data_IF_637066200353
#
_entry.id   IF_637066200353
#
_cell.length_a   1.000
_cell.length_b   1.000
_cell.length_c   1.000
_cell.angle_alpha   90.00
_cell.angle_beta   90.00
_cell.angle_gamma   90.00
#
_symmetry.space_group_name_H-M   'P 1'
#
loop_
_entity.id
_entity.type
_entity.pdbx_description
1 polymer ?
#
# COMPACT_ATOMS: atom_id res chain seq x y z
N UNK A 1 -10.19 3.33 -8.15
CA UNK A 1 -10.53 3.02 -9.43
C UNK A 1 -9.31 3.02 -10.41
N UNK A 2 -10.02 2.25 -11.67
CA UNK A 2 -9.22 2.44 -12.95
C UNK A 2 -10.49 2.99 -14.06
N UNK A 3 -9.81 4.48 -14.32
CA UNK A 3 -11.35 5.07 -14.90
C UNK A 3 -12.05 4.78 -14.83
N UNK A 4 -13.79 4.55 -15.22
CA UNK A 4 -15.25 4.05 -14.54
C UNK A 4 -14.92 2.71 -13.88
N UNK A 5 -14.11 1.67 -14.31
CA UNK A 5 -14.29 0.50 -13.28
C UNK A 5 -13.76 0.34 -12.09
N UNK A 6 -13.90 -0.14 -11.01
CA UNK A 6 -13.88 -0.63 -9.79
C UNK A 6 -12.04 -1.48 -10.48
N UNK A 7 -11.67 -0.87 -9.33
CA UNK A 7 -9.46 -1.40 -9.54
C UNK A 7 -10.25 -2.79 -7.90
N UNK A 8 -10.75 -3.80 -8.71
CA UNK A 8 -11.09 -5.08 -8.07
C UNK A 8 -9.63 -5.59 -7.79
N UNK A 9 -9.57 -6.77 -7.15
CA UNK A 9 -8.51 -7.92 -6.73
C UNK A 9 -6.97 -7.34 -6.66
N UNK A 10 -6.34 -5.61 -5.79
CA UNK A 10 -5.71 -5.16 -5.90
C UNK A 10 -4.71 -5.22 -4.60
N UNK A 11 -3.92 -5.63 -4.64
CA UNK A 11 -2.75 -5.72 -3.54
C UNK A 11 -2.77 -4.02 -3.19
N UNK A 12 -3.29 -3.88 -1.86
CA UNK A 12 -2.95 -2.97 -0.87
C UNK A 12 -1.91 -3.04 0.26
N UNK A 13 -1.12 -2.44 1.43
CA UNK A 13 -0.70 -2.76 2.01
C UNK A 13 0.24 -1.99 3.10
N UNK A 14 0.23 -1.99 4.33
CA UNK A 14 0.91 -1.17 5.23
C UNK A 14 2.37 -1.51 5.62
N UNK A 15 3.13 -0.27 5.81
CA UNK A 15 4.64 -0.52 5.86
C UNK A 15 4.91 0.64 6.56
N UNK A 16 6.00 0.09 7.77
CA UNK A 16 6.43 1.07 8.22
C UNK A 16 8.06 0.67 7.62
N UNK A 17 8.66 2.98 7.41
CA UNK A 17 9.60 2.72 6.56
C UNK A 17 10.43 2.89 7.52
N UNK A 18 12.25 2.50 7.36
CA UNK A 18 13.21 2.48 8.60
C UNK A 18 14.06 3.35 7.42
N UNK A 19 14.96 4.32 8.25
CA UNK A 19 16.19 5.26 7.77
C UNK A 19 16.94 4.17 8.25
N UNK A 20 17.04 3.48 8.67
CA UNK A 20 18.08 2.34 8.50
C UNK A 20 17.82 0.68 8.67
N UNK A 21 17.90 -0.34 7.68
CA UNK A 21 17.76 -1.51 7.83
C UNK A 21 16.93 -1.50 6.56
N UNK A 22 15.66 -3.12 7.23
CA UNK A 22 14.67 -3.53 6.57
C UNK A 22 12.94 -3.21 7.23
N UNK A 23 12.25 -2.28 6.26
CA UNK A 23 11.11 -2.03 6.21
C UNK A 23 10.35 -3.24 6.89
N UNK A 24 9.58 -2.71 7.96
CA UNK A 24 8.35 -3.94 7.94
C UNK A 24 7.14 -3.50 7.45
N UNK A 25 6.54 -4.91 7.05
CA UNK A 25 5.29 -5.38 6.44
C UNK A 25 4.14 -5.30 7.26
N UNK A 26 3.63 -4.42 7.89
CA UNK A 26 2.30 -4.69 9.17
C UNK A 26 1.12 -4.89 8.53
N UNK A 27 0.57 -4.56 7.37
CA UNK A 27 -0.78 -5.37 6.99
C UNK A 27 -0.46 -5.25 5.32
N UNK A 28 -1.50 -6.57 4.86
CA UNK A 28 -1.58 -6.61 3.52
C UNK A 28 -3.18 -7.11 2.98
N UNK A 29 -4.07 -6.60 2.63
CA UNK A 29 -5.14 -7.28 2.11
C UNK A 29 -5.34 -6.67 0.36
N UNK A 30 -6.53 -7.28 -0.68
CA UNK A 30 -6.76 -7.15 -1.52
C UNK A 30 -7.96 -6.61 -1.70
N UNK A 31 -8.26 -5.26 -2.39
CA UNK A 31 -9.33 -4.56 -2.52
C UNK A 31 -10.56 -5.66 -3.03
N UNK A 32 -11.79 -5.21 -2.84
CA UNK A 32 -12.90 -6.11 -3.25
C UNK A 32 -13.47 -6.39 -4.10
N UNK A 33 -14.66 -6.62 -4.68
CA UNK A 33 -15.25 -6.70 -5.91
C UNK A 33 -15.39 -5.25 -6.40
N UNK A 34 -15.52 -4.03 -5.54
CA UNK A 34 -16.23 -3.02 -5.80
C UNK A 34 -14.63 -1.92 -5.63
N UNK A 35 -13.69 -2.41 -5.52
CA UNK A 35 -12.27 -1.51 -5.18
C UNK A 35 -12.46 -0.96 -3.76
N UNK A 36 -13.16 -1.70 -3.04
CA UNK A 36 -12.98 -0.95 -1.28
C UNK A 36 -11.93 -1.88 -0.90
N UNK A 37 -11.43 -1.08 0.92
CA UNK A 37 -10.63 -1.99 1.67
C UNK A 37 -10.75 -1.52 2.80
N UNK A 38 -9.62 -2.08 3.45
CA UNK A 38 -9.94 -1.82 4.84
C UNK A 38 -8.65 -2.76 5.71
N UNK A 39 -8.03 -1.86 6.22
CA UNK A 39 -7.02 -2.96 6.93
C UNK A 39 -6.18 -1.82 7.99
N UNK A 40 -5.64 -2.74 9.22
CA UNK A 40 -5.04 -2.50 9.81
C UNK A 40 -4.08 -3.55 10.39
N UNK A 41 -2.99 -2.57 11.23
CA UNK A 41 -1.55 -3.77 11.05
C UNK A 41 -0.69 -2.84 12.23
N UNK A 42 0.17 -3.93 12.37
CA UNK A 42 1.43 -3.07 13.60
C UNK A 42 2.61 -4.17 13.91
N UNK A 43 2.96 -3.51 15.03
CA UNK A 43 4.43 -4.04 15.18
C UNK A 43 4.92 -4.11 16.68
N UNK A 44 5.23 -4.62 17.55
CA UNK A 44 6.01 -4.15 18.98
C UNK A 44 7.36 -3.80 18.68
N UNK A 45 6.90 -2.17 18.15
CA UNK A 45 7.91 -1.17 18.10
C UNK A 45 8.13 0.02 18.99
N UNK A 46 8.75 -0.04 19.80
CA UNK A 46 9.08 1.16 20.54
C UNK A 46 9.25 2.78 20.54
N UNK A 47 9.95 2.91 19.40
CA UNK A 47 10.36 3.94 18.14
C UNK A 47 9.14 4.14 17.52
N UNK A 48 9.15 6.19 17.05
CA UNK A 48 8.13 6.75 16.50
C UNK A 48 8.19 5.50 15.25
N UNK A 49 7.03 5.53 14.53
CA UNK A 49 6.77 4.76 13.12
C UNK A 49 6.54 5.60 12.34
N UNK A 50 7.05 5.05 11.12
CA UNK A 50 6.89 6.05 9.49
C UNK A 50 6.17 5.23 8.80
N UNK A 51 4.75 5.32 8.93
CA UNK A 51 3.79 3.81 8.09
C UNK A 51 3.41 5.19 6.98
N UNK A 52 3.59 4.15 6.30
CA UNK A 52 3.24 3.89 4.58
C UNK A 52 2.00 3.23 3.85
N UNK A 53 0.96 3.94 3.26
CA UNK A 53 0.01 3.09 2.65
C UNK A 53 0.49 2.92 1.19
N UNK A 54 0.93 1.88 0.73
CA UNK A 54 1.19 1.19 -0.54
C UNK A 54 0.04 0.72 -1.65
N UNK A 55 -0.60 0.95 -2.53
CA UNK A 55 -0.83 0.46 -3.42
C UNK A 55 -0.19 -0.01 -4.71
N UNK A 56 -0.32 -1.56 -4.74
CA UNK A 56 0.14 -2.15 -6.36
C UNK A 56 -0.75 -2.69 -7.06
N UNK A 57 -0.76 -1.80 -8.75
CA UNK A 57 -1.92 -1.70 -9.56
C UNK A 57 -1.30 -2.32 -10.84
N UNK A 58 -2.48 -2.55 -12.15
CA UNK A 58 -2.01 -3.02 -13.35
C UNK A 58 -2.68 -2.21 -14.19
N UNK A 59 -3.25 -0.76 -13.81
CA UNK A 59 -4.72 0.16 -14.22
C UNK A 59 -3.32 0.80 -15.12
N UNK A 60 -3.92 0.47 -16.35
CA UNK A 60 -3.16 1.42 -17.92
C UNK A 60 -2.12 0.83 -17.98
N UNK A 61 -1.75 -0.16 -17.67
CA UNK A 61 0.00 -0.83 -17.71
C UNK A 61 -0.02 -1.57 -18.66
N UNK A 62 -0.79 -2.14 -19.47
CA UNK A 62 -0.51 -3.11 -20.91
C UNK A 62 -0.11 -4.42 -20.46
N UNK A 63 0.83 -4.76 -20.90
CA UNK A 63 2.02 -6.01 -20.87
C UNK A 63 2.91 -5.68 -20.37
N UNK A 64 3.22 -4.77 -19.12
CA UNK A 64 4.37 -4.51 -18.37
C UNK A 64 4.54 -5.38 -17.14
N UNK A 65 5.86 -6.17 -17.15
CA UNK A 65 5.91 -7.33 -15.85
C UNK A 65 5.92 -7.12 -14.46
N UNK A 66 5.98 -5.26 -14.29
CA UNK A 66 6.21 -4.77 -12.95
C UNK A 66 4.86 -4.04 -12.40
N UNK A 67 4.47 -4.13 -11.02
CA UNK A 67 2.87 -3.62 -11.07
C UNK A 67 3.56 -1.91 -10.93
N UNK A 68 2.89 -1.06 -10.84
CA UNK A 68 2.81 0.62 -10.54
C UNK A 68 2.88 0.41 -8.86
N UNK A 69 3.56 1.22 -8.25
CA UNK A 69 3.09 1.78 -7.17
C UNK A 69 3.00 2.78 -6.62
N UNK A 70 1.81 3.03 -6.10
CA UNK A 70 1.80 4.05 -5.16
C UNK A 70 2.02 4.36 -3.78
N UNK A 71 2.67 5.34 -3.27
CA UNK A 71 3.08 5.37 -2.09
C UNK A 71 2.35 6.58 -1.16
N UNK A 72 2.27 6.55 -0.34
CA UNK A 72 1.18 8.04 0.19
C UNK A 72 2.39 7.85 2.03
N UNK A 73 1.94 8.38 2.82
CA UNK A 73 2.00 8.40 3.82
C UNK A 73 1.10 8.71 5.08
N UNK A 74 1.19 7.87 5.85
CA UNK A 74 -0.55 7.72 6.71
C UNK A 74 -0.21 9.52 7.81
N UNK A 75 -0.45 9.88 8.68
CA UNK A 75 -0.68 10.76 9.50
C UNK A 75 -0.79 10.00 11.01
N UNK A 76 0.42 11.13 11.27
CA UNK A 76 0.90 10.16 12.81
C UNK A 76 -0.18 10.43 13.72
N UNK A 77 -1.12 11.27 13.48
CA UNK A 77 -2.39 11.22 14.30
C UNK A 77 -3.22 9.88 14.48
N UNK A 78 -3.30 8.75 13.41
CA UNK A 78 -3.55 7.96 12.97
C UNK A 78 -2.78 6.65 13.66
N UNK A 79 -1.55 7.00 13.53
CA UNK A 79 -0.83 5.63 14.49
C UNK A 79 -0.80 5.71 15.93
N UNK A 80 -0.53 4.45 16.54
CA UNK A 80 -0.91 4.47 18.04
C UNK A 80 -0.18 3.61 18.54
N UNK A 81 -0.28 3.39 19.97
CA UNK A 81 1.16 2.82 20.23
C UNK A 81 -0.01 1.82 21.43
N UNK A 82 -0.96 1.22 20.65
CA UNK A 82 -1.82 -0.05 21.16
C UNK A 82 -2.04 -0.94 20.17
N UNK A 83 -2.66 -2.20 20.71
CA UNK A 83 -3.50 -3.27 20.17
C UNK A 83 -4.42 -3.18 18.90
N UNK A 84 -4.86 -1.99 19.43
CA UNK A 84 -6.43 -1.78 18.90
C UNK A 84 -6.29 -0.28 17.84
N UNK A 85 -6.97 -0.06 17.33
CA UNK A 85 -7.10 0.69 16.30
C UNK A 85 -8.22 1.81 17.25
N UNK A 86 -7.42 3.01 17.11
CA UNK A 86 -7.92 4.51 18.01
C UNK A 86 -8.64 5.15 17.32
N UNK A 87 -7.63 5.17 15.99
CA UNK A 87 -8.60 6.45 14.70
C UNK A 87 -8.58 5.49 13.29
N UNK A 88 -9.61 5.78 12.66
CA UNK A 88 -9.39 5.38 11.08
C UNK A 88 -9.50 6.39 10.37
N UNK A 89 -8.22 5.99 9.22
CA UNK A 89 -7.56 6.93 8.00
C UNK A 89 -8.25 6.63 7.31
N UNK A 90 -9.35 7.86 6.38
CA UNK A 90 -10.18 7.83 5.59
C UNK A 90 -9.06 7.77 3.76
N UNK A 91 -8.45 7.07 3.43
CA UNK A 91 -7.98 7.75 2.05
C UNK A 91 -8.27 7.84 1.07
N UNK A 92 -9.65 7.97 0.93
CA UNK A 92 -10.64 8.23 -0.04
C UNK A 92 -10.58 7.56 -1.36
N UNK A 93 -11.29 8.46 -2.32
CA UNK A 93 -11.36 7.43 -4.08
C UNK A 93 -10.29 7.93 -4.76
N UNK A 94 -9.17 7.26 -5.16
CA UNK A 94 -8.65 7.57 -5.88
C UNK A 94 -8.31 6.70 -7.35
N UNK A 95 -8.32 7.44 -8.62
CA UNK A 95 -8.10 7.43 -9.58
C UNK A 95 -6.79 6.80 -10.29
N UNK A 96 -6.71 5.68 -10.44
CA UNK A 96 -5.43 4.97 -10.87
C UNK A 96 -5.15 5.26 -12.43
N UNK A 97 -5.54 5.67 -13.43
CA UNK A 97 -5.27 6.48 -14.89
C UNK A 97 -4.05 6.89 -15.12
N UNK A 98 -3.95 8.19 -14.03
CA UNK A 98 -3.25 9.01 -14.23
C UNK A 98 -2.07 8.56 -13.75
N UNK A 99 -1.04 8.61 -14.12
CA UNK A 99 0.66 8.41 -14.33
C UNK A 99 1.11 8.87 -12.71
N UNK A 100 0.51 9.16 -11.76
CA UNK A 100 1.77 9.62 -10.57
C UNK A 100 3.09 9.28 -10.97
N UNK A 101 4.39 9.72 -11.01
CA UNK A 101 5.54 9.11 -11.81
C UNK A 101 5.40 7.70 -10.69
N UNK A 102 5.83 7.26 -11.43
CA UNK A 102 5.53 5.48 -10.86
C UNK A 102 7.12 4.61 -11.00
N UNK A 103 7.88 4.23 -10.15
CA UNK A 103 8.59 3.69 -10.25
C UNK A 103 7.94 2.35 -10.72
N UNK A 104 8.21 1.50 -11.72
CA UNK A 104 7.70 0.42 -11.64
C UNK A 104 8.42 -0.68 -10.66
N UNK A 105 7.13 -1.17 -9.27
CA UNK A 105 8.15 -2.27 -9.03
C UNK A 105 8.37 -3.75 -9.66
N UNK A 106 9.76 -3.70 -10.10
CA UNK A 106 10.17 -5.40 -10.16
C UNK A 106 10.16 -5.71 -9.31
N UNK A 107 9.51 -7.13 -8.69
CA UNK A 107 10.21 -7.76 -7.77
C UNK A 107 11.46 -8.25 -8.46
N UNK A 108 12.41 -8.40 -8.44
CA UNK A 108 13.89 -9.46 -9.15
C UNK A 108 12.99 -10.82 -8.03
N UNK A 109 12.28 -11.70 -9.11
CA UNK A 109 12.62 -12.75 -8.73
C UNK A 109 13.89 -13.39 -9.05
N UNK A 110 14.95 -13.32 -8.62
CA UNK A 110 16.16 -13.41 -9.04
C UNK A 110 16.44 -14.98 -7.93
N UNK A 111 16.08 -16.03 -8.32
CA UNK A 111 16.66 -17.16 -8.44
C UNK A 111 16.26 -18.30 -9.14
N UNK A 112 16.73 -18.80 -9.90
CA UNK A 112 16.71 -19.84 -10.34
C UNK A 112 17.48 -20.64 -9.56
N UNK A 113 16.93 -21.87 -9.23
CA UNK A 113 17.91 -22.89 -9.45
C UNK A 113 17.02 -24.01 -9.15
#
# INVERSE_FOLDING_TARGET
MCGNQPLKDTQVKLWNKHTLGSDNQLAAVKTDKNGNFELQGGVGQISKMDVHFKIYHDCNDGIKPCQRKIDLGVPEEYISRSDKVQKWFEAGTMNMVKTFLNYCTCSNSSRGL
#
